data_IF_205662981340
#
_entry.id   IF_205662981340
#
_cell.length_a   1.000
_cell.length_b   1.000
_cell.length_c   1.000
_cell.angle_alpha   90.00
_cell.angle_beta   90.00
_cell.angle_gamma   90.00
#
_symmetry.space_group_name_H-M   'P 1'
#
loop_
_entity.id
_entity.type
_entity.pdbx_description
1 polymer ?
#
# COMPACT_ATOMS: atom_id res chain seq x y z
N UNK A 1 0.14 3.15 -19.31
CA UNK A 1 0.25 3.88 -18.36
C UNK A 1 -0.52 3.04 -17.07
N UNK A 2 0.12 2.94 -15.99
CA UNK A 2 -0.14 2.15 -14.83
C UNK A 2 -1.94 2.80 -14.70
N UNK A 3 -2.77 1.21 -14.17
CA UNK A 3 -4.19 1.81 -13.76
C UNK A 3 -4.56 1.85 -12.82
N UNK A 4 -4.70 3.02 -12.27
CA UNK A 4 -4.88 3.88 -10.90
C UNK A 4 -6.57 3.12 -10.67
N UNK A 5 -6.84 2.62 -9.40
CA UNK A 5 -7.44 1.52 -9.16
C UNK A 5 -8.36 2.73 -7.72
N UNK A 6 -7.56 3.38 -7.08
CA UNK A 6 -8.08 4.34 -6.22
C UNK A 6 -7.15 5.17 -6.30
N UNK A 7 -8.06 6.51 -6.10
CA UNK A 7 -7.34 7.94 -6.23
C UNK A 7 -8.39 8.97 -5.24
N UNK A 8 -7.40 9.88 -4.48
CA UNK A 8 -7.91 10.46 -3.67
C UNK A 8 -6.81 11.76 -3.84
N UNK A 9 -7.82 13.01 -4.03
CA UNK A 9 -7.75 14.34 -4.19
C UNK A 9 -7.57 15.05 -2.58
N UNK A 10 -6.51 15.38 -2.15
CA UNK A 10 -5.95 15.87 -0.84
C UNK A 10 -6.17 17.83 -1.16
N UNK A 11 -7.41 18.10 -0.04
CA UNK A 11 -7.72 19.76 -0.17
C UNK A 11 -6.60 20.46 0.07
N UNK A 12 -6.77 21.28 -0.85
CA UNK A 12 -5.89 22.38 -0.91
C UNK A 12 -5.66 23.14 0.82
N UNK A 13 -4.29 22.65 1.79
CA UNK A 13 -4.46 23.51 2.77
C UNK A 13 -3.34 24.78 2.81
N UNK A 14 -4.11 25.66 3.18
CA UNK A 14 -3.35 26.70 3.12
C UNK A 14 -2.45 27.19 3.81
N UNK A 15 -2.84 26.98 5.47
CA UNK A 15 -1.68 27.22 6.65
C UNK A 15 -1.39 25.66 6.96
N UNK A 16 0.01 26.10 7.25
CA UNK A 16 1.03 24.45 7.82
C UNK A 16 0.43 23.90 9.21
N UNK A 17 -0.10 24.98 9.90
CA UNK A 17 -1.04 23.93 11.03
C UNK A 17 -1.90 23.14 10.61
N UNK A 18 -3.11 22.89 9.95
CA UNK A 18 -3.41 22.38 9.24
C UNK A 18 -3.77 21.14 8.21
N UNK A 19 -2.22 21.03 8.28
CA UNK A 19 -1.64 20.42 7.02
C UNK A 19 -1.58 18.31 7.54
N UNK A 20 -1.56 17.59 6.29
CA UNK A 20 -1.97 16.06 6.98
C UNK A 20 -0.97 15.69 7.07
N UNK A 21 -0.74 14.90 8.83
CA UNK A 21 -0.34 14.49 9.23
C UNK A 21 -0.39 13.02 9.03
N UNK A 22 -1.04 12.36 8.86
CA UNK A 22 -1.61 10.67 8.88
C UNK A 22 -2.24 10.36 8.02
N UNK A 23 -1.90 9.37 7.35
CA UNK A 23 -2.69 8.75 6.28
C UNK A 23 -2.33 6.95 6.42
N UNK A 24 -3.89 6.58 6.43
CA UNK A 24 -4.06 5.28 6.69
C UNK A 24 -4.83 4.78 5.52
N UNK A 25 -4.15 3.63 5.51
CA UNK A 25 -5.17 2.28 4.36
C UNK A 25 -5.09 1.04 4.36
N UNK A 26 -6.34 0.02 4.00
CA UNK A 26 -6.68 -0.71 4.20
C UNK A 26 -7.20 -1.29 2.73
N UNK A 27 -6.73 -2.66 2.35
CA UNK A 27 -7.39 -3.23 1.50
C UNK A 27 -7.22 -4.51 0.80
N UNK A 28 -8.16 -5.12 -0.11
CA UNK A 28 -7.78 -6.47 -0.71
C UNK A 28 -7.00 -7.03 -1.61
N UNK A 29 -6.13 -7.29 -2.03
CA UNK A 29 -5.61 -7.89 -2.79
C UNK A 29 -6.43 -8.62 -4.01
N UNK A 30 -6.48 -8.63 -5.48
CA UNK A 30 -6.71 -9.80 -6.36
C UNK A 30 -6.04 -11.15 -6.32
N UNK A 31 -6.39 -11.86 -6.53
CA UNK A 31 -6.18 -13.28 -6.27
C UNK A 31 -4.63 -13.54 -7.12
N UNK A 32 -3.63 -13.95 -6.60
CA UNK A 32 -2.58 -14.27 -7.05
C UNK A 32 -1.51 -12.72 -7.30
N UNK A 33 -1.32 -11.77 -6.02
CA UNK A 33 -1.38 -10.69 -6.42
C UNK A 33 0.44 -10.73 -7.04
N UNK A 34 0.84 -10.24 -7.79
CA UNK A 34 2.09 -9.62 -8.17
C UNK A 34 2.77 -8.43 -7.71
N UNK A 35 2.10 -7.05 -7.82
CA UNK A 35 2.33 -6.20 -7.09
C UNK A 35 1.59 -5.01 -7.04
N UNK A 36 1.34 -4.22 -6.37
CA UNK A 36 0.55 -3.25 -5.86
C UNK A 36 1.14 -1.84 -5.70
N UNK A 37 0.97 -0.42 -5.10
CA UNK A 37 2.06 0.99 -5.09
C UNK A 37 0.91 1.82 -4.58
N UNK A 38 0.95 2.47 -3.73
CA UNK A 38 0.76 3.77 -3.46
C UNK A 38 1.55 4.79 -3.51
N UNK A 39 1.19 5.90 -4.35
CA UNK A 39 1.94 6.78 -4.80
C UNK A 39 1.35 7.97 -4.73
N UNK A 40 1.88 9.37 -3.83
CA UNK A 40 1.88 10.38 -3.74
C UNK A 40 2.25 11.59 -4.89
N UNK A 41 1.20 11.87 -5.42
CA UNK A 41 1.47 12.04 -6.80
C UNK A 41 1.29 13.77 -6.25
N UNK A 42 2.05 14.59 -7.64
CA UNK A 42 1.65 15.82 -7.43
C UNK A 42 0.77 16.46 -8.43
N UNK A 43 0.18 16.03 -8.79
CA UNK A 43 -0.98 16.23 -9.84
C UNK A 43 -1.87 14.89 -10.07
N UNK A 44 -3.08 15.13 -9.97
CA UNK A 44 -4.37 13.81 -9.72
C UNK A 44 -4.46 13.50 -11.34
N UNK A 45 -4.10 14.21 -12.36
CA UNK A 45 -4.16 13.79 -13.64
C UNK A 45 -3.21 13.67 -14.25
N UNK A 46 -1.72 14.12 -13.87
CA UNK A 46 -0.51 13.69 -14.59
C UNK A 46 0.57 13.12 -13.40
N UNK A 47 1.24 11.98 -13.81
CA UNK A 47 1.80 11.07 -12.96
C UNK A 47 3.75 11.38 -13.43
N UNK A 48 3.76 12.38 -14.44
CA UNK A 48 5.76 13.06 -14.33
C UNK A 48 5.94 13.15 -13.31
N UNK A 49 5.51 13.76 -12.54
CA UNK A 49 6.10 13.90 -10.95
C UNK A 49 5.26 13.39 -9.77
N UNK A 50 6.21 12.25 -9.24
CA UNK A 50 5.51 11.31 -8.34
C UNK A 50 7.06 11.93 -6.93
N UNK A 51 6.25 12.25 -5.74
CA UNK A 51 7.14 12.78 -4.83
C UNK A 51 7.61 11.88 -4.09
N UNK A 52 6.44 10.17 -3.81
CA UNK A 52 6.69 9.06 -3.12
C UNK A 52 5.70 7.79 -4.19
N UNK A 53 6.72 7.15 -4.05
CA UNK A 53 6.51 5.81 -5.12
C UNK A 53 7.07 4.84 -4.07
N UNK A 54 5.53 4.23 -3.18
CA UNK A 54 5.91 3.32 -2.33
C UNK A 54 5.25 1.76 -3.10
N UNK A 55 6.21 0.76 -3.55
CA UNK A 55 5.53 -0.40 -4.45
C UNK A 55 6.09 -1.45 -3.45
N UNK A 56 4.72 -2.45 -3.70
CA UNK A 56 5.38 -3.84 -2.78
C UNK A 56 5.24 -5.09 -3.88
N UNK A 57 6.18 -5.57 -4.01
CA UNK A 57 6.01 -6.71 -4.99
C UNK A 57 5.79 -8.47 -4.30
N UNK A 58 4.59 -8.47 -4.13
CA UNK A 58 4.06 -9.27 -2.88
C UNK A 58 4.84 -10.68 -2.95
N UNK A 59 4.78 -11.55 -3.63
CA UNK A 59 5.80 -12.70 -3.93
C UNK A 59 6.75 -12.54 -3.28
N UNK A 60 7.43 -11.83 -3.92
CA UNK A 60 9.14 -11.64 -3.04
C UNK A 60 9.09 -10.88 -2.00
N UNK A 61 7.85 -10.35 -0.91
CA UNK A 61 7.84 -9.70 0.10
C UNK A 61 9.25 -8.49 -0.11
N UNK A 62 8.50 -7.82 -0.90
CA UNK A 62 9.93 -6.70 -1.13
C UNK A 62 9.04 -5.79 -1.35
N UNK A 63 9.45 -3.89 -0.52
CA UNK A 63 9.48 -2.96 -1.24
C UNK A 63 10.18 -1.93 -1.73
N UNK A 64 9.93 -1.60 -2.79
CA UNK A 64 10.79 -0.70 -4.11
C UNK A 64 10.68 0.46 -3.43
N UNK A 65 10.83 1.56 -3.21
CA UNK A 65 10.94 3.03 -3.04
C UNK A 65 11.50 3.67 -3.78
N UNK A 66 10.33 5.00 -4.71
CA UNK A 66 11.17 5.47 -5.22
C UNK A 66 10.42 7.25 -5.84
N UNK A 67 10.97 7.74 -6.53
CA UNK A 67 10.26 9.27 -6.73
C UNK A 67 10.51 8.95 -8.42
N UNK A 68 9.80 10.18 -8.97
CA UNK A 68 9.54 10.28 -10.59
C UNK A 68 9.83 11.46 -10.47
N UNK A 69 10.52 12.40 -11.60
CA UNK A 69 9.94 13.90 -12.16
C UNK A 69 10.52 14.05 -13.39
N UNK A 70 9.74 14.65 -14.24
CA UNK A 70 9.62 15.00 -15.71
C UNK A 70 9.47 13.65 -16.20
N UNK A 71 8.47 12.72 -15.92
CA UNK A 71 8.13 12.01 -16.40
C UNK A 71 9.17 10.25 -16.31
N UNK A 72 10.49 10.86 -15.48
CA UNK A 72 11.74 9.58 -15.68
C UNK A 72 11.55 9.33 -13.90
N UNK A 73 11.61 7.96 -13.80
CA UNK A 73 12.09 7.34 -12.10
C UNK A 73 13.25 8.18 -12.04
N UNK A 74 13.95 7.40 -10.71
CA UNK A 74 15.17 7.92 -10.26
C UNK A 74 15.85 6.64 -10.51
N UNK A 75 17.45 6.37 -10.55
CA UNK A 75 18.19 5.42 -10.35
C UNK A 75 17.93 4.95 -9.07
N UNK A 76 18.32 6.32 -7.51
CA UNK A 76 18.79 6.25 -6.46
C UNK A 76 17.37 5.01 -6.33
N UNK A 77 16.49 4.30 -6.38
CA UNK A 77 15.48 3.59 -5.52
C UNK A 77 16.02 2.50 -4.53
N UNK A 78 15.35 2.21 -3.23
CA UNK A 78 15.73 1.50 -2.36
C UNK A 78 14.80 0.49 -2.39
N UNK A 79 15.34 -0.96 -2.48
CA UNK A 79 14.44 -2.24 -2.16
C UNK A 79 15.30 -2.46 -0.79
N UNK A 80 14.23 -3.08 0.08
CA UNK A 80 13.96 -3.86 1.18
C UNK A 80 12.89 -4.82 1.26
N UNK A 81 13.39 -5.91 1.91
CA UNK A 81 12.95 -6.83 2.40
C UNK A 81 11.42 -6.26 3.16
N UNK A 82 10.02 -6.87 3.22
CA UNK A 82 8.79 -6.38 3.84
C UNK A 82 7.99 -7.85 3.85
N UNK A 83 8.08 -8.22 5.29
CA UNK A 83 7.25 -9.07 6.00
C UNK A 83 5.55 -8.39 6.42
N UNK A 84 4.63 -7.80 5.30
CA UNK A 84 3.63 -7.34 5.86
C UNK A 84 2.48 -8.53 5.83
N UNK A 85 2.73 -9.56 4.91
CA UNK A 85 2.07 -10.62 4.81
C UNK A 85 2.11 -11.70 5.88
N UNK A 86 1.65 -11.34 6.95
CA UNK A 86 1.43 -12.16 8.21
C UNK A 86 1.33 -13.55 7.91
N UNK A 87 2.09 -14.56 7.61
CA UNK A 87 1.92 -16.33 7.90
C UNK A 87 0.72 -17.44 7.64
N UNK A 88 -0.48 -16.38 6.67
CA UNK A 88 -0.98 -17.22 6.37
C UNK A 88 -1.03 -17.82 4.95
N UNK A 89 0.32 -17.44 4.71
CA UNK A 89 0.54 -18.62 3.85
C UNK A 89 0.43 -19.55 4.77
N UNK A 90 -0.19 -19.89 5.41
CA UNK A 90 -0.83 -21.46 5.25
C UNK A 90 -0.70 -21.62 4.02
N UNK A 91 0.63 -22.88 3.88
CA UNK A 91 0.40 -23.84 3.18
C UNK A 91 -1.11 -24.88 3.97
N UNK A 92 -2.16 -24.21 3.21
CA UNK A 92 -3.40 -24.59 3.76
C UNK A 92 -3.35 -26.00 2.96
N UNK A 93 -2.09 -27.08 3.56
CA UNK A 93 -2.78 -28.28 3.34
C UNK A 93 -4.63 -28.05 3.15
N UNK A 94 -5.15 -28.83 2.01
CA UNK A 94 -6.67 -29.10 1.86
C UNK A 94 -7.23 -29.57 3.05
N UNK A 95 -7.88 -28.79 3.68
CA UNK A 95 -8.19 -29.15 4.88
C UNK A 95 -9.81 -30.41 4.50
N UNK A 96 -9.35 -31.53 4.61
CA UNK A 96 -10.62 -32.33 4.12
C UNK A 96 -11.09 -32.34 5.66
N UNK A 97 -12.48 -31.67 5.76
CA UNK A 97 -13.10 -32.37 6.67
C UNK A 97 -13.48 -33.40 6.50
N UNK A 98 -12.95 -34.29 7.22
CA UNK A 98 -13.85 -36.36 6.96
C UNK A 98 -14.84 -36.16 7.74
N UNK A 99 -16.34 -37.10 7.34
CA UNK A 99 -17.02 -37.59 8.23
C UNK A 99 -18.32 -36.58 7.62
N UNK A 100 -19.03 -37.47 6.55
CA UNK A 100 -19.64 -38.97 6.75
C UNK A 100 -19.95 -39.33 5.50
N UNK A 101 -19.93 -40.52 5.86
CA UNK A 101 -20.89 -41.61 5.23
C UNK A 101 -21.36 -41.20 3.39
N UNK A 102 -21.45 -42.21 2.84
CA UNK A 102 -22.57 -42.24 1.52
C UNK A 102 -22.09 -41.50 0.41
N UNK A 103 -20.69 -42.00 -0.22
CA UNK A 103 -20.79 -41.89 -1.82
C UNK A 103 -21.15 -41.19 -2.63
N UNK A 104 -20.30 -39.85 -2.79
CA UNK A 104 -20.55 -38.41 -3.66
C UNK A 104 -19.57 -37.58 -3.58
N UNK A 105 -18.76 -37.37 -4.73
CA UNK A 105 -17.57 -36.63 -4.66
C UNK A 105 -17.06 -35.69 -3.49
N UNK A 106 -16.02 -35.45 -3.66
CA UNK A 106 -14.89 -34.57 -2.12
C UNK A 106 -14.94 -33.57 -3.02
N UNK A 107 -16.17 -32.36 -2.31
CA UNK A 107 -15.44 -31.03 -3.15
C UNK A 107 -14.57 -30.40 -2.40
N UNK A 108 -13.68 -30.58 -3.40
CA UNK A 108 -12.52 -29.44 -2.60
C UNK A 108 -12.77 -28.10 -1.72
N UNK A 109 -12.89 -27.72 -0.89
CA UNK A 109 -13.74 -26.29 -0.80
C UNK A 109 -11.91 -25.67 -0.43
N UNK A 110 -11.44 -24.70 -1.52
CA UNK A 110 -10.34 -24.10 -1.84
C UNK A 110 -10.48 -22.97 -0.39
N UNK A 111 -10.45 -22.75 0.48
CA UNK A 111 -10.55 -21.73 1.56
C UNK A 111 -9.71 -20.53 1.42
N UNK A 112 -9.83 -19.89 0.08
CA UNK A 112 -8.73 -18.72 -0.29
C UNK A 112 -9.28 -17.55 0.68
N UNK A 113 -7.91 -17.38 1.50
CA UNK A 113 -7.73 -16.03 2.26
C UNK A 113 -6.99 -14.88 1.38
N UNK A 114 -8.24 -14.05 1.29
CA UNK A 114 -8.27 -13.18 0.76
C UNK A 114 -6.72 -12.27 1.45
N UNK A 115 -5.82 -11.83 0.05
CA UNK A 115 -4.54 -11.33 0.70
C UNK A 115 -5.21 -9.97 0.98
N UNK A 116 -5.01 -9.27 2.41
CA UNK A 116 -4.93 -7.80 2.89
C UNK A 116 -4.34 -7.33 3.08
N UNK A 117 -3.82 -5.57 2.65
CA UNK A 117 -3.02 -4.91 3.19
C UNK A 117 -3.56 -4.00 3.95
N UNK A 118 -2.63 -3.41 5.13
CA UNK A 118 -3.41 -2.44 6.16
C UNK A 118 -2.09 -1.64 6.66
N UNK A 119 -2.08 -0.44 6.17
CA UNK A 119 -0.85 0.60 6.05
C UNK A 119 -0.92 1.94 6.80
N UNK A 120 -0.04 2.79 7.18
CA UNK A 120 0.21 4.29 7.73
C UNK A 120 1.04 4.58 7.39
N UNK A 121 0.73 5.86 6.85
CA UNK A 121 2.32 7.06 6.29
C UNK A 121 2.08 7.78 7.17
N UNK A 122 3.02 8.53 7.99
CA UNK A 122 3.47 9.62 9.13
C UNK A 122 4.48 10.31 8.08
N UNK A 123 4.01 11.75 7.78
CA UNK A 123 4.50 12.82 6.82
C UNK A 123 5.14 13.89 7.97
N UNK A 124 6.48 14.12 8.38
CA UNK A 124 7.03 14.97 8.69
C UNK A 124 7.71 15.82 8.33
N UNK A 125 7.05 16.84 8.21
CA UNK A 125 7.52 18.50 7.18
C UNK A 125 8.72 18.69 7.52
N UNK A 126 9.46 19.00 8.79
CA UNK A 126 10.65 19.69 9.24
C UNK A 126 11.44 18.62 9.21
N UNK A 127 11.76 17.76 8.46
CA UNK A 127 12.75 16.69 7.80
C UNK A 127 12.63 16.18 6.53
N UNK A 128 11.62 16.82 6.10
CA UNK A 128 10.46 16.03 4.58
C UNK A 128 10.76 14.18 4.40
N UNK A 129 10.48 14.09 5.50
CA UNK A 129 10.22 12.33 5.28
C UNK A 129 9.11 12.13 5.69
N UNK A 130 8.78 10.51 4.95
CA UNK A 130 7.48 9.50 5.13
C UNK A 130 8.17 8.43 6.26
N UNK A 131 7.26 8.11 6.89
CA UNK A 131 7.49 7.31 7.57
C UNK A 131 6.18 6.48 7.81
N UNK A 132 6.61 4.74 7.44
CA UNK A 132 5.55 3.55 6.77
C UNK A 132 5.26 2.85 7.77
N UNK A 133 4.38 2.62 8.65
CA UNK A 133 4.04 1.36 9.39
C UNK A 133 2.84 0.32 8.56
N UNK A 134 2.84 -0.79 9.43
CA UNK A 134 1.96 -1.59 9.23
C UNK A 134 1.34 -1.49 10.28
N UNK A 135 -0.15 -1.60 10.38
CA UNK A 135 -1.16 -1.58 11.43
C UNK A 135 -1.77 -3.30 11.40
N UNK A 136 -1.38 -3.87 12.50
CA UNK A 136 -1.72 -4.66 13.04
C UNK A 136 -2.62 -5.00 14.39
N UNK A 137 -4.22 -4.98 13.73
CA UNK A 137 -4.91 -4.99 15.65
C UNK A 137 -4.93 -3.54 15.84
N UNK A 138 -4.34 -3.45 17.30
CA UNK A 138 -3.51 -1.69 17.93
C UNK A 138 -2.33 -1.45 17.69
N UNK A 139 -1.62 -2.48 17.28
CA UNK A 139 -0.04 -2.31 16.54
C UNK A 139 0.24 -1.48 15.62
N UNK A 140 1.20 -0.73 15.54
CA UNK A 140 2.20 -0.29 14.42
C UNK A 140 3.48 -0.53 14.40
N UNK A 141 3.50 -1.34 13.20
CA UNK A 141 5.17 -2.02 13.11
C UNK A 141 5.74 -1.17 12.26
N UNK A 142 7.08 -0.41 12.26
CA UNK A 142 7.49 -0.05 11.80
C UNK A 142 8.18 -0.56 10.52
N UNK A 143 8.04 -0.22 9.38
CA UNK A 143 8.16 -0.90 7.98
C UNK A 143 9.81 -0.11 7.73
N UNK A 144 9.59 1.22 6.97
CA UNK A 144 10.39 2.18 6.27
C UNK A 144 10.36 3.55 6.90
N UNK A 145 11.49 4.43 6.39
CA UNK A 145 11.40 5.32 6.69
C UNK A 145 11.84 6.17 4.72
N UNK A 146 11.03 7.35 4.64
CA UNK A 146 11.74 7.43 3.04
C UNK A 146 11.90 8.91 3.52
N UNK A 147 13.02 9.62 2.77
CA UNK A 147 13.38 10.78 3.01
C UNK A 147 13.50 11.32 1.47
N UNK A 148 12.34 12.66 1.17
CA UNK A 148 12.19 13.40 0.01
C UNK A 148 13.27 14.41 -0.43
N UNK A 149 13.53 14.67 -1.30
CA UNK A 149 14.10 15.88 -1.79
C UNK A 149 12.88 16.65 -1.97
N UNK A 150 11.48 16.23 -2.36
CA UNK A 150 10.49 17.05 -2.42
C UNK A 150 9.61 17.93 -1.10
N UNK A 151 8.97 18.97 -1.42
CA UNK A 151 8.19 19.09 -0.12
C UNK A 151 7.11 18.35 -0.54
N UNK A 152 6.57 17.91 0.82
CA UNK A 152 5.10 17.24 1.24
C UNK A 152 4.54 17.70 0.88
N UNK A 153 4.25 19.04 0.78
CA UNK A 153 3.17 20.48 0.55
C UNK A 153 2.85 20.22 -0.72
N UNK A 154 3.81 19.54 -1.49
CA UNK A 154 3.17 19.52 -3.36
C UNK A 154 2.76 18.44 -3.79
N UNK A 155 2.24 17.54 -2.54
CA UNK A 155 1.54 16.36 -2.69
C UNK A 155 0.41 17.09 -3.06
N UNK A 156 -0.42 16.42 -3.86
CA UNK A 156 -2.31 16.94 -4.45
C UNK A 156 -3.21 15.73 -4.59
N UNK A 157 -2.48 14.55 -4.70
CA UNK A 157 -3.29 13.29 -4.95
C UNK A 157 -2.32 11.97 -4.14
N UNK A 158 -3.33 11.56 -3.52
CA UNK A 158 -2.94 10.26 -3.39
C UNK A 158 -3.84 9.21 -4.04
N UNK A 159 -2.41 8.28 -5.21
CA UNK A 159 -3.08 7.17 -6.01
C UNK A 159 -2.58 5.79 -5.40
N UNK A 160 -3.32 4.64 -5.85
CA UNK A 160 -3.03 3.29 -5.73
C UNK A 160 -3.47 2.56 -7.16
N UNK A 161 -2.56 1.71 -7.65
CA UNK A 161 -1.77 1.33 -8.71
C UNK A 161 -1.84 -0.46 -8.53
N UNK A 162 -2.16 -1.43 -9.53
CA UNK A 162 -1.41 -2.08 -9.89
C UNK A 162 -2.73 -3.24 -8.86
N UNK A 163 -2.78 -4.62 -8.48
CA UNK A 163 -3.23 -5.77 -8.05
C UNK A 163 -4.05 -5.36 -7.07
N UNK A 164 -4.96 -4.47 -7.08
CA UNK A 164 -5.91 -3.95 -5.92
C UNK A 164 -7.40 -4.55 -5.99
N UNK A 165 -7.94 -4.89 -5.60
CA UNK A 165 -9.68 -5.53 -5.67
C UNK A 165 -10.19 -3.92 -5.24
N UNK A 166 -9.91 -3.90 -3.78
CA UNK A 166 -10.50 -2.80 -3.44
C UNK A 166 -10.17 -2.04 -2.57
N UNK A 167 -10.30 -0.91 -1.80
CA UNK A 167 -10.34 -0.16 -0.69
C UNK A 167 -11.22 0.02 0.38
N UNK A 168 -10.73 -0.88 1.50
CA UNK A 168 -11.96 -0.81 2.39
C UNK A 168 -12.17 0.13 3.35
N UNK A 169 -11.00 0.18 4.16
CA UNK A 169 -10.70 1.93 4.65
C UNK A 169 -9.69 2.80 4.28
N UNK A 170 -9.96 3.66 4.28
CA UNK A 170 -9.12 5.11 3.79
C UNK A 170 -9.19 6.24 5.12
N UNK A 171 -8.17 6.67 5.72
CA UNK A 171 -8.36 8.14 6.52
C UNK A 171 -7.57 9.01 6.52
N UNK A 172 -7.47 10.02 6.78
CA UNK A 172 -6.67 11.31 7.07
C UNK A 172 -6.67 11.98 8.29
N UNK A 173 -5.66 12.36 9.03
CA UNK A 173 -5.69 13.00 10.06
C UNK A 173 -4.80 14.19 9.90
N UNK A 174 -5.33 15.43 10.31
CA UNK A 174 -4.63 16.35 10.23
C UNK A 174 -4.07 17.12 11.57
N UNK A 175 -3.54 18.18 11.66
CA UNK A 175 -2.49 18.52 13.40
C UNK A 175 -3.62 19.90 13.53
#
# INVERSE_FOLDING_TARGET
MAEVKYLVVLPTIPNESDRMSKMGIQGCLLQEPEQFSINFVNSPSCTDNITYHFKVRVPAQTIVENYKINGEWSDAHQEKYLNIFDGKNDKSMPSISSIIDDGIDAVLHYSFTESTFSLEFQFDYNNSTIHVYQVRGQGHNFVTKFETLFSLSDIQSIQVWGDVQKINQFSLSYD
#
